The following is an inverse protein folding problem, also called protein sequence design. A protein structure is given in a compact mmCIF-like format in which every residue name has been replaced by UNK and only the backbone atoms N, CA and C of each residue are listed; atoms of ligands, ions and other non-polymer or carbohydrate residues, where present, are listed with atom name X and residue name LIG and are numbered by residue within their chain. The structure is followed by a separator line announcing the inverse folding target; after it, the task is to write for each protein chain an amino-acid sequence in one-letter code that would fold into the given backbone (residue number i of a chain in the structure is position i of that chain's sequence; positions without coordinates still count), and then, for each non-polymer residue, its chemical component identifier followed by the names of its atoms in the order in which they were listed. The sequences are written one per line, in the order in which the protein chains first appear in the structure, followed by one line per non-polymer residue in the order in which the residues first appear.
data_IF_429821315154
#
_entry.id   IF_429821315154
#
_cell.length_a   1.000
_cell.length_b   1.000
_cell.length_c   1.000
_cell.angle_alpha   90.00
_cell.angle_beta   90.00
_cell.angle_gamma   90.00
#
_symmetry.space_group_name_H-M   'P 1'
#
loop_
_entity.id
_entity.type
_entity.pdbx_description
1 polymer ?
#
# COMPACT_ATOMS: atom_id res chain seq x y z
N UNK A 1 0.83 19.47 -1.05
CA UNK A 1 0.76 17.68 -1.65
C UNK A 1 0.02 17.93 -2.71
N UNK A 2 1.18 16.90 -3.77
CA UNK A 2 0.45 16.45 -5.12
C UNK A 2 0.36 15.84 -5.22
N UNK A 3 -1.57 14.82 -5.63
CA UNK A 3 -0.87 13.13 -6.25
C UNK A 3 -0.45 13.26 -7.70
N UNK A 4 1.16 12.40 -7.06
CA UNK A 4 1.47 12.66 -8.49
C UNK A 4 1.16 11.39 -9.48
N UNK A 5 0.60 10.27 -8.83
CA UNK A 5 -0.02 8.98 -9.98
C UNK A 5 -1.04 8.26 -9.79
N UNK A 6 -1.81 7.98 -9.73
CA UNK A 6 -2.90 7.18 -9.81
C UNK A 6 -3.49 5.77 -10.83
N UNK A 7 -3.21 4.57 -10.49
CA UNK A 7 -3.58 3.54 -11.35
C UNK A 7 -4.53 2.73 -10.78
N UNK A 8 -5.57 2.08 -11.81
CA UNK A 8 -6.43 1.19 -11.32
C UNK A 8 -5.80 -0.32 -12.07
N UNK A 9 -5.90 -1.25 -11.75
CA UNK A 9 -5.81 -2.45 -11.97
C UNK A 9 -7.67 -3.19 -11.79
N UNK A 10 -8.19 -3.88 -12.59
CA UNK A 10 -8.67 -5.07 -12.21
C UNK A 10 -8.52 -6.25 -12.85
N UNK A 11 -9.11 -7.11 -11.42
CA UNK A 11 -8.92 -8.92 -12.36
C UNK A 11 -10.14 -9.05 -13.03
N UNK A 12 -10.08 -10.15 -14.45
CA UNK A 12 -11.21 -10.45 -14.82
C UNK A 12 -11.79 -11.82 -14.06
N UNK A 13 -11.20 -12.38 -12.97
CA UNK A 13 -11.51 -13.81 -12.64
C UNK A 13 -10.58 -14.81 -13.27
N UNK A 14 -9.28 -14.59 -12.81
CA UNK A 14 -8.13 -15.78 -13.51
C UNK A 14 -7.56 -16.57 -12.22
N UNK A 15 -6.93 -15.53 -11.12
CA UNK A 15 -6.14 -15.70 -10.17
C UNK A 15 -6.41 -16.93 -9.52
N UNK A 16 -7.99 -17.22 -8.42
CA UNK A 16 -7.97 -18.17 -7.76
C UNK A 16 -8.91 -19.71 -8.54
N UNK A 17 -9.06 -18.76 -9.99
CA UNK A 17 -9.69 -20.17 -11.22
C UNK A 17 -8.66 -20.86 -11.41
N UNK A 18 -7.07 -20.37 -11.14
CA UNK A 18 -6.40 -21.04 -12.03
C UNK A 18 -5.48 -22.25 -11.19
N UNK A 19 -5.22 -23.34 -11.66
CA UNK A 19 -5.14 -24.36 -10.64
C UNK A 19 -3.83 -24.13 -10.13
N UNK A 20 -2.90 -23.33 -10.24
CA UNK A 20 -1.35 -22.80 -9.91
C UNK A 20 -1.49 -21.92 -8.78
N UNK A 21 -2.49 -21.10 -9.23
CA UNK A 21 -2.49 -20.00 -7.69
C UNK A 21 -2.77 -20.65 -6.66
N UNK A 22 -1.34 -19.82 -5.69
CA UNK A 22 -1.45 -20.66 -4.26
C UNK A 22 -1.92 -19.58 -2.99
N UNK A 23 -1.79 -18.68 -3.56
CA UNK A 23 -2.40 -17.37 -2.87
C UNK A 23 -1.30 -16.83 -1.97
N UNK A 24 0.11 -16.50 -2.82
CA UNK A 24 1.39 -16.13 -2.21
C UNK A 24 1.00 -14.90 -3.01
N UNK A 25 0.45 -14.22 -4.21
CA UNK A 25 0.18 -13.19 -5.03
C UNK A 25 -1.02 -12.42 -5.23
N UNK A 26 -1.54 -11.28 -5.12
CA UNK A 26 -2.04 -10.30 -5.47
C UNK A 26 -1.83 -9.83 -7.22
N UNK A 27 -2.70 -10.46 -7.89
CA UNK A 27 -1.99 -10.03 -9.90
C UNK A 27 -2.49 -8.39 -10.25
N UNK A 28 -3.52 -8.15 -9.73
CA UNK A 28 -4.12 -6.57 -9.53
C UNK A 28 -2.76 -5.43 -8.95
N UNK A 29 -3.03 -6.07 -7.64
CA UNK A 29 -2.12 -5.39 -7.15
C UNK A 29 -0.38 -5.23 -7.31
N UNK A 30 -0.04 -6.27 -8.16
CA UNK A 30 1.73 -5.80 -8.99
C UNK A 30 1.70 -5.28 -10.42
N UNK A 31 -0.17 -5.62 -10.96
CA UNK A 31 -0.07 -4.25 -12.12
C UNK A 31 -0.22 -3.23 -11.63
N UNK A 32 -1.45 -2.98 -11.06
CA UNK A 32 -1.65 -1.60 -10.41
C UNK A 32 -0.42 -0.56 -9.66
N UNK A 33 0.42 -1.90 -9.32
CA UNK A 33 1.55 -1.44 -8.53
C UNK A 33 2.93 -0.67 -9.60
N UNK A 34 3.52 -1.81 -10.23
CA UNK A 34 3.97 -1.30 -11.55
C UNK A 34 4.13 -0.28 -12.35
N UNK A 35 2.41 0.08 -12.86
CA UNK A 35 2.17 1.03 -13.91
C UNK A 35 2.00 2.15 -12.75
N UNK A 36 1.86 2.41 -11.62
CA UNK A 36 2.08 3.35 -10.77
C UNK A 36 3.63 3.63 -10.26
N UNK A 37 3.96 3.06 -10.45
CA UNK A 37 5.73 3.06 -10.17
C UNK A 37 6.67 3.91 -11.38
N UNK A 38 6.10 3.24 -12.47
CA UNK A 38 6.69 3.74 -14.01
C UNK A 38 6.25 5.35 -14.25
N UNK A 39 4.56 5.49 -14.07
CA UNK A 39 4.01 6.90 -14.33
C UNK A 39 5.26 7.71 -13.36
N UNK A 40 4.97 7.65 -12.45
CA UNK A 40 5.74 8.42 -11.19
C UNK A 40 7.63 8.46 -11.01
N UNK A 41 7.88 7.61 -11.96
CA UNK A 41 9.37 6.95 -11.73
C UNK A 41 10.15 6.60 -11.03
N UNK A 42 9.61 5.48 -9.65
CA UNK A 42 9.66 5.60 -9.07
C UNK A 42 10.27 3.89 -9.39
N UNK A 43 11.40 3.51 -9.17
CA UNK A 43 12.66 2.82 -9.37
C UNK A 43 13.29 1.61 -8.79
N UNK A 44 13.14 2.19 -7.44
CA UNK A 44 13.35 1.05 -5.91
C UNK A 44 12.09 1.05 -4.74
N UNK A 45 11.10 0.76 -5.17
CA UNK A 45 9.85 0.81 -4.36
C UNK A 45 10.48 1.17 -2.75
N UNK A 46 11.10 0.32 -2.79
CA UNK A 46 11.70 0.02 -1.12
C UNK A 46 12.32 0.67 -0.52
N UNK A 47 13.17 1.64 -1.20
CA UNK A 47 13.83 2.63 -0.76
C UNK A 47 13.29 4.13 -0.89
N UNK A 48 12.23 4.07 -2.26
CA UNK A 48 11.83 5.16 -2.30
C UNK A 48 10.47 5.71 -1.68
N UNK A 49 9.90 4.88 -1.38
CA UNK A 49 8.60 4.77 -1.03
C UNK A 49 9.10 5.05 0.94
N UNK A 50 8.28 5.68 1.46
CA UNK A 50 8.64 6.38 2.65
C UNK A 50 7.46 6.03 4.30
N UNK A 51 6.02 5.98 3.27
CA UNK A 51 5.09 5.64 4.17
C UNK A 51 4.33 4.90 3.15
N UNK A 52 3.64 3.97 3.70
CA UNK A 52 2.20 3.35 3.25
C UNK A 52 1.13 3.34 4.17
N UNK A 53 0.10 2.95 3.21
CA UNK A 53 -1.30 3.22 3.65
C UNK A 53 -2.28 2.15 2.93
N UNK A 54 -2.27 0.73 3.32
CA UNK A 54 -2.93 -0.66 2.53
C UNK A 54 -4.14 -1.27 3.12
N UNK A 55 -4.94 -2.02 1.99
CA UNK A 55 -6.24 -2.63 2.55
C UNK A 55 -5.87 -3.96 3.37
N UNK A 56 -5.86 -3.52 4.47
CA UNK A 56 -5.39 -4.62 5.33
C UNK A 56 -6.50 -5.26 6.46
N UNK A 57 -7.62 -5.91 5.34
CA UNK A 57 -8.91 -6.52 5.64
C UNK A 57 -8.02 -7.65 6.84
N UNK A 58 -7.31 -8.32 6.68
CA UNK A 58 -6.53 -9.43 6.57
C UNK A 58 -5.20 -9.55 6.77
N UNK A 59 -4.66 -9.80 7.82
CA UNK A 59 -3.03 -9.43 8.28
C UNK A 59 -2.38 -10.52 7.43
N UNK A 60 -3.10 -11.27 6.59
CA UNK A 60 -2.28 -11.59 5.25
C UNK A 60 -2.00 -11.41 4.21
N UNK A 61 -3.49 -10.51 4.06
CA UNK A 61 -3.82 -9.81 2.88
C UNK A 61 -2.62 -8.06 2.99
N UNK A 62 -2.07 -7.55 4.05
CA UNK A 62 -1.37 -6.67 4.26
C UNK A 62 0.16 -6.81 3.90
N UNK A 63 0.34 -8.45 4.53
CA UNK A 63 1.24 -9.02 4.28
C UNK A 63 2.26 -9.15 2.83
N UNK A 64 0.59 -10.32 2.48
CA UNK A 64 0.73 -10.37 0.18
C UNK A 64 1.46 -9.12 -0.10
N UNK A 65 0.54 -8.11 0.44
CA UNK A 65 0.57 -6.77 -0.41
C UNK A 65 1.63 -6.24 -0.38
N UNK A 66 2.84 -6.10 0.82
CA UNK A 66 4.00 -5.78 1.16
C UNK A 66 4.70 -6.31 0.32
N UNK A 67 4.67 -7.38 -0.62
CA UNK A 67 5.63 -8.51 -1.54
C UNK A 67 4.91 -7.71 -2.65
N UNK A 68 3.75 -7.92 -2.63
CA UNK A 68 3.14 -7.11 -4.11
C UNK A 68 3.49 -5.76 -4.45
N UNK A 69 3.84 -5.20 -3.53
CA UNK A 69 4.06 -3.70 -3.73
C UNK A 69 4.94 -3.96 -4.22
N UNK A 70 6.31 -4.80 -3.80
CA UNK A 70 7.89 -4.32 -4.08
C UNK A 70 8.54 -3.90 -2.73
N UNK A 71 7.47 -3.19 -1.59
CA UNK A 71 8.19 -3.34 -0.40
C UNK A 71 9.10 -4.09 0.83
N UNK A 72 8.63 -5.17 -0.02
CA UNK A 72 9.62 -6.48 0.89
C UNK A 72 9.89 -7.78 -0.16
N UNK A 73 10.60 -8.27 -0.38
CA UNK A 73 11.05 -9.67 -1.16
C UNK A 73 10.51 -10.44 -1.56
N UNK A 74 9.79 -11.03 -2.15
CA UNK A 74 8.80 -12.27 -2.62
C UNK A 74 9.51 -13.53 -1.24
N UNK A 75 8.29 -13.88 -0.99
CA UNK A 75 8.76 -14.57 0.44
C UNK A 75 9.45 -14.65 2.10
N UNK A 76 9.94 -12.81 2.02
CA UNK A 76 10.47 -12.14 2.65
C UNK A 76 9.82 -11.33 3.53
N UNK A 77 8.30 -11.13 3.59
CA UNK A 77 7.66 -9.95 3.95
C UNK A 77 7.56 -10.25 5.71
N UNK A 78 7.66 -11.67 6.06
CA UNK A 78 7.21 -12.19 7.71
C UNK A 78 8.37 -11.84 8.02
N UNK A 79 9.82 -12.03 7.75
CA UNK A 79 10.93 -11.29 7.80
C UNK A 79 11.24 -9.65 7.84
N UNK A 80 10.90 -8.95 7.07
CA UNK A 80 10.91 -7.49 7.09
C UNK A 80 9.62 -7.09 8.22
N UNK A 81 8.23 -7.88 8.77
CA UNK A 81 7.49 -7.48 9.63
C UNK A 81 8.26 -7.78 10.66
N UNK A 82 9.07 -8.43 11.02
CA UNK A 82 9.58 -9.22 12.67
C UNK A 82 11.00 -8.55 12.90
N UNK A 83 11.83 -8.19 11.76
CA UNK A 83 12.93 -6.92 11.80
C UNK A 83 12.20 -5.50 12.12
N UNK A 84 10.36 -4.69 12.33
CA UNK A 84 10.10 -3.78 12.62
C UNK A 84 10.21 -2.46 11.11
N UNK A 85 10.78 -3.48 9.78
CA UNK A 85 11.07 -2.78 8.87
C UNK A 85 9.71 -1.78 8.59
N UNK A 86 8.53 -2.20 9.04
CA UNK A 86 6.76 -1.66 8.76
C UNK A 86 6.59 -1.11 10.13
N UNK A 87 7.14 -0.67 11.37
CA UNK A 87 6.97 -0.11 12.66
C UNK A 87 7.05 1.55 12.10
N UNK A 88 6.37 2.12 13.05
CA UNK A 88 6.53 4.11 12.92
C UNK A 88 8.01 4.34 12.51
N UNK A 89 9.16 3.76 13.10
CA UNK A 89 10.27 4.23 12.95
C UNK A 89 11.36 3.18 12.25
N UNK A 90 10.11 2.48 11.17
CA UNK A 90 10.97 1.54 10.61
C UNK A 90 11.16 2.18 9.04
N UNK A 91 11.48 1.99 7.85
CA UNK A 91 12.05 2.15 6.86
C UNK A 91 10.93 2.25 6.19
N UNK A 92 9.99 1.40 5.96
CA UNK A 92 8.78 2.20 5.57
C UNK A 92 7.47 2.12 6.03
N UNK A 93 7.34 2.82 7.17
CA UNK A 93 5.93 2.64 7.84
C UNK A 93 4.70 2.34 7.18
N UNK A 94 3.84 1.63 8.17
CA UNK A 94 2.70 1.43 7.29
C UNK A 94 1.54 1.69 8.27
N UNK A 95 0.59 2.02 8.23
CA UNK A 95 -0.41 2.28 8.66
C UNK A 95 -0.54 2.78 10.34
N UNK A 96 0.39 3.85 9.89
CA UNK A 96 0.83 4.52 11.04
C UNK A 96 -0.59 5.32 12.15
N UNK A 97 -1.76 5.05 11.51
CA UNK A 97 -2.84 5.36 11.66
C UNK A 97 -4.22 4.46 12.70
N UNK A 98 -3.52 2.95 12.49
CA UNK A 98 -3.86 1.97 12.94
C UNK A 98 -4.31 1.15 11.92
N UNK A 99 -4.64 1.05 10.96
CA UNK A 99 -5.34 0.97 9.52
C UNK A 99 -7.07 0.64 9.79
N UNK A 100 -7.45 -0.53 9.16
CA UNK A 100 -9.17 -1.11 9.52
C UNK A 100 -9.34 -1.31 10.48
N UNK A 101 -8.69 -1.66 10.95
CA UNK A 101 -8.83 -2.34 12.30
C UNK A 101 -9.39 -0.97 13.53
N UNK A 102 -8.30 0.43 13.13
CA UNK A 102 -8.77 1.06 14.50
C UNK A 102 -9.57 2.00 13.58
N UNK A 103 -9.99 2.19 12.93
CA UNK A 103 -10.67 3.12 11.94
C UNK A 103 -12.51 2.75 11.51
N UNK A 104 -11.79 1.25 11.71
CA UNK A 104 -13.45 0.65 11.14
C UNK A 104 -13.28 0.49 9.39
N UNK A 105 -14.15 0.01 8.45
CA UNK A 105 -13.69 -0.25 7.08
C UNK A 105 -15.32 0.08 6.07
N UNK A 106 -15.52 1.82 5.94
CA UNK A 106 -16.76 1.78 5.23
C UNK A 106 -15.76 2.05 4.04
N UNK A 107 -16.45 0.96 3.20
CA UNK A 107 -16.04 0.51 2.26
C UNK A 107 -15.86 2.00 1.18
N UNK A 108 -17.24 2.96 1.20
CA UNK A 108 -16.50 4.22 -0.07
C UNK A 108 -15.86 5.46 0.41
N UNK A 109 -15.19 4.89 2.19
CA UNK A 109 -14.59 6.07 2.50
C UNK A 109 -13.01 5.44 2.91
N UNK A 110 -12.75 4.35 3.38
CA UNK A 110 -11.33 4.00 3.68
C UNK A 110 -9.90 4.30 2.47
N UNK A 111 -10.52 4.37 1.45
CA UNK A 111 -9.24 5.02 0.53
C UNK A 111 -9.30 6.52 0.80
N UNK A 112 -10.58 7.21 1.03
CA UNK A 112 -10.08 8.63 1.49
C UNK A 112 -9.64 8.49 2.63
N UNK A 113 -9.68 7.56 3.55
CA UNK A 113 -9.00 7.90 5.38
C UNK A 113 -7.20 7.34 4.57
N UNK A 114 -7.01 6.62 3.97
CA UNK A 114 -5.69 6.62 3.67
C UNK A 114 -4.86 7.85 3.02
N UNK A 115 -5.52 8.32 2.02
CA UNK A 115 -5.06 9.70 1.46
C UNK A 115 -4.48 10.46 2.22
N UNK A 116 -5.74 10.73 3.28
CA UNK A 116 -6.04 11.67 4.09
C UNK A 116 -4.88 11.18 5.15
N UNK A 117 -4.58 10.15 5.89
CA UNK A 117 -3.53 10.18 6.29
C UNK A 117 -1.84 10.31 5.15
N UNK A 118 -1.75 10.27 4.60
CA UNK A 118 -0.74 10.37 3.83
C UNK A 118 -0.53 11.88 3.78
N UNK A 119 -1.48 12.75 3.68
CA UNK A 119 -1.86 14.15 3.34
C UNK A 119 -0.65 14.67 4.34
N UNK A 120 -1.58 14.52 5.91
CA UNK A 120 -1.57 14.54 7.21
C UNK A 120 0.36 14.50 7.52
N UNK A 121 0.50 13.23 7.31
CA UNK A 121 2.20 13.06 7.27
C UNK A 121 2.98 14.44 7.04
N UNK A 122 2.46 14.31 5.15
CA UNK A 122 3.57 14.82 4.52
C UNK A 122 3.34 16.61 4.57
N UNK A 123 2.21 17.21 5.73
CA UNK A 123 2.60 18.37 5.62
C UNK A 123 2.39 18.51 7.25
N UNK A 124 3.38 17.53 8.00
CA UNK A 124 3.61 17.62 9.45
C UNK A 124 2.74 18.07 10.70
N UNK A 125 1.46 17.50 10.08
CA UNK A 125 -0.42 17.61 10.81
C UNK A 125 -0.34 16.46 11.31
N UNK A 126 0.28 15.45 11.42
CA UNK A 126 -0.16 14.27 11.89
C UNK A 126 -0.19 13.88 13.38
N UNK A 127 0.51 14.72 14.21
CA UNK A 127 0.53 14.52 15.49
C UNK A 127 1.12 14.02 16.10
N UNK A 128 1.43 13.37 17.24
CA UNK A 128 1.73 12.11 17.94
C UNK A 128 2.54 11.37 16.77
N UNK A 129 1.58 11.29 15.70
CA UNK A 129 1.86 10.02 14.96
C UNK A 129 2.40 10.51 13.84
N UNK A 130 2.97 11.54 13.83
CA UNK A 130 3.71 12.31 13.06
C UNK A 130 5.38 11.54 12.95
N UNK A 131 5.47 11.15 11.09
CA UNK A 131 6.81 10.14 10.73
C UNK A 131 7.76 11.27 10.77
N UNK A 132 9.25 11.43 11.45
CA UNK A 132 9.99 11.77 11.11
C UNK A 132 10.98 12.49 9.65
N UNK A 133 10.39 11.86 8.68
CA UNK A 133 10.90 12.78 7.12
C UNK A 133 10.12 12.32 5.92
N UNK A 134 8.32 12.42 6.18
CA UNK A 134 7.78 11.64 5.60
C UNK A 134 8.13 12.30 4.12
N UNK A 135 8.19 11.75 2.87
CA UNK A 135 8.71 11.98 1.54
C UNK A 135 7.86 11.98 0.57
N UNK A 136 7.49 10.29 0.74
CA UNK A 136 6.45 9.83 -0.29
C UNK A 136 5.97 9.05 0.21
N UNK A 137 4.53 8.79 0.03
CA UNK A 137 3.08 8.09 0.32
C UNK A 137 2.82 7.31 -0.54
N UNK A 138 2.44 6.28 -0.58
CA UNK A 138 1.87 4.94 -0.92
C UNK A 138 0.72 4.96 -0.41
N UNK A 139 -0.53 4.56 -0.98
CA UNK A 139 -1.73 4.65 -1.26
C UNK A 139 -2.31 3.38 -1.70
N UNK A 140 -2.76 1.89 -0.71
CA UNK A 140 -3.20 0.86 -2.20
C UNK A 140 -4.78 0.60 -1.39
N UNK A 141 -5.30 0.05 -2.38
CA UNK A 141 -6.68 -0.42 -2.13
C UNK A 141 -7.24 -1.31 -2.79
N UNK A 142 -7.75 -2.50 -1.96
CA UNK A 142 -8.48 -3.61 -2.79
C UNK A 142 -9.64 -4.13 -2.97
N UNK A 143 -10.65 -4.12 -3.37
CA UNK A 143 -12.04 -4.38 -3.36
C UNK A 143 -12.11 -5.56 -4.00
N UNK A 144 -13.36 -5.92 -3.36
CA UNK A 144 -13.89 -7.13 -4.60
C UNK A 144 -13.48 -9.11 -3.56
N UNK A 145 -13.43 -10.20 -4.44
CA UNK A 145 -12.83 -11.42 -3.95
C UNK A 145 -11.68 -11.81 -4.85
N UNK A 146 -10.57 -12.61 -4.26
CA UNK A 146 -9.85 -12.99 -5.02
C UNK A 146 -9.51 -13.06 -6.22
N UNK A 147 -10.51 -13.52 -6.91
CA UNK A 147 -10.63 -13.69 -8.62
C UNK A 147 -11.45 -12.86 -8.83
N UNK A 148 -11.96 -11.75 -8.42
CA UNK A 148 -12.98 -10.82 -9.16
C UNK A 148 -12.66 -9.97 -8.18
N UNK A 149 -11.41 -8.78 -8.42
CA UNK A 149 -10.87 -7.81 -7.71
C UNK A 149 -10.68 -6.57 -8.48
N UNK A 150 -10.59 -5.86 -7.51
CA UNK A 150 -9.81 -3.78 -8.19
C UNK A 150 -9.16 -3.85 -6.98
N UNK A 151 -7.99 -3.04 -7.51
CA UNK A 151 -6.82 -2.74 -7.34
C UNK A 151 -6.85 -1.08 -7.96
N UNK A 152 -6.95 -0.03 -6.82
CA UNK A 152 -6.09 1.11 -6.76
C UNK A 152 -4.83 1.68 -6.01
N UNK A 153 -4.10 2.25 -6.83
CA UNK A 153 -2.78 2.61 -6.10
C UNK A 153 -2.84 4.25 -6.39
N UNK A 154 -2.21 4.99 -5.48
CA UNK A 154 -2.27 6.22 -5.74
C UNK A 154 -0.48 6.79 -4.87
N UNK A 155 0.19 7.41 -5.27
CA UNK A 155 1.48 7.69 -4.69
C UNK A 155 1.37 9.15 -4.13
N UNK A 156 1.55 9.89 -3.67
CA UNK A 156 1.17 11.35 -3.24
C UNK A 156 2.70 11.39 -2.74
N UNK A 157 3.30 13.09 -2.84
CA UNK A 157 4.52 13.52 -2.46
C UNK A 157 4.26 14.86 -2.45
N UNK A 158 5.12 15.99 -1.99
CA UNK A 158 5.08 17.73 -2.10
C UNK A 158 4.80 17.76 -3.06
N UNK A 159 4.73 18.75 -3.60
CA UNK A 159 4.47 19.66 -5.15
C UNK A 159 5.71 20.13 -5.10
N UNK A 160 6.70 19.95 -5.53
CA UNK A 160 7.82 20.89 -6.82
C UNK A 160 7.06 22.07 -7.72
#
# INVERSE_FOLDING_TARGET
MCIRDRQLAVSNGTESSHESWDGSYLKTTRIASQRAYDEAGIRRPKEEITMTEVHDCFSITELVTMEDLQLAEEGKGVNEVLDGNFDSDGKTPCQIDGGLKCFGHPIGASGLRMIYENYLQLNGRAGARQLSEPKLGLNHNLGGFPHQNICSISIVGPYN
#
